data_IF_772209707856
#
_entry.id   IF_772209707856
#
_cell.length_a   1.000
_cell.length_b   1.000
_cell.length_c   1.000
_cell.angle_alpha   90.00
_cell.angle_beta   90.00
_cell.angle_gamma   90.00
#
_symmetry.space_group_name_H-M   'P 1'
#
loop_
_entity.id
_entity.type
_entity.pdbx_description
1 polymer ?
#
# COMPACT_ATOMS: atom_id res chain seq x y z
N UNK A 1 -4.49 -4.38 -25.89
CA UNK A 1 -4.72 -4.35 -24.38
C UNK A 1 -4.60 -5.89 -23.80
N UNK A 2 -3.43 -6.01 -24.07
CA UNK A 2 -2.73 -7.59 -23.42
C UNK A 2 -2.66 -7.88 -21.97
N UNK A 3 -3.74 -8.25 -21.10
CA UNK A 3 -3.72 -8.35 -19.70
C UNK A 3 -2.67 -9.38 -19.29
N UNK A 4 -1.84 -8.32 -18.69
CA UNK A 4 -0.87 -9.46 -18.02
C UNK A 4 -1.04 -10.69 -17.11
N UNK A 5 -0.30 -11.47 -17.57
CA UNK A 5 -0.76 -13.05 -16.72
C UNK A 5 -0.95 -13.33 -15.53
N UNK A 6 -0.35 -12.08 -14.66
CA UNK A 6 -0.24 -12.29 -13.16
C UNK A 6 -1.77 -11.63 -12.40
N UNK A 7 -2.57 -11.01 -13.62
CA UNK A 7 -4.18 -9.90 -12.77
C UNK A 7 -5.33 -11.52 -12.83
N UNK A 8 -5.38 -12.66 -13.74
CA UNK A 8 -6.53 -13.38 -13.75
C UNK A 8 -6.22 -14.46 -12.95
N UNK A 9 -4.98 -14.56 -12.36
CA UNK A 9 -4.69 -15.84 -11.25
C UNK A 9 -5.40 -15.23 -10.20
N UNK A 10 -5.55 -13.67 -9.51
CA UNK A 10 -5.63 -12.83 -8.82
C UNK A 10 -7.13 -13.19 -8.21
N UNK A 11 -8.11 -13.19 -9.24
CA UNK A 11 -9.38 -12.73 -9.34
C UNK A 11 -9.72 -13.74 -8.23
N UNK A 12 -9.52 -15.26 -8.70
CA UNK A 12 -9.88 -16.67 -7.62
C UNK A 12 -9.42 -16.45 -6.29
N UNK A 13 -8.11 -16.15 -5.91
CA UNK A 13 -7.72 -15.67 -4.74
C UNK A 13 -8.43 -14.63 -4.14
N UNK A 14 -8.72 -13.86 -4.77
CA UNK A 14 -9.24 -12.05 -3.99
C UNK A 14 -10.81 -12.79 -3.57
N UNK A 15 -11.63 -13.38 -4.66
CA UNK A 15 -13.39 -14.26 -3.76
C UNK A 15 -12.88 -15.26 -3.01
N UNK A 16 -11.98 -15.91 -3.17
CA UNK A 16 -11.42 -16.88 -2.05
C UNK A 16 -11.57 -16.23 -0.63
N UNK A 17 -10.58 -15.21 -1.06
CA UNK A 17 -9.94 -14.24 0.81
C UNK A 17 -11.85 -14.22 1.22
N UNK A 18 -11.90 -13.32 0.30
CA UNK A 18 -13.43 -12.68 0.83
C UNK A 18 -14.52 -13.70 1.01
N UNK A 19 -14.62 -14.60 0.43
CA UNK A 19 -16.16 -15.81 1.01
C UNK A 19 -15.32 -16.39 2.33
N UNK A 20 -14.31 -16.81 2.36
CA UNK A 20 -13.42 -17.24 3.88
C UNK A 20 -13.40 -16.32 5.16
N UNK A 21 -12.51 -15.30 4.93
CA UNK A 21 -13.20 -13.42 5.33
C UNK A 21 -14.25 -13.48 6.05
N UNK A 22 -15.57 -13.35 5.24
CA UNK A 22 -17.03 -13.70 5.54
C UNK A 22 -17.25 -14.65 6.67
N UNK A 23 -17.19 -15.68 6.34
CA UNK A 23 -17.32 -16.97 7.07
C UNK A 23 -16.20 -16.91 8.47
N UNK A 24 -15.40 -16.56 8.70
CA UNK A 24 -14.49 -16.86 9.89
C UNK A 24 -14.97 -15.55 10.01
N UNK A 25 -15.34 -14.51 10.47
CA UNK A 25 -15.31 -13.31 10.77
C UNK A 25 -17.39 -13.75 11.31
N UNK A 26 -17.97 -14.10 10.70
CA UNK A 26 -19.33 -14.38 11.08
C UNK A 26 -19.44 -15.28 12.46
N UNK A 27 -18.18 -16.74 11.69
CA UNK A 27 -18.32 -17.59 13.10
C UNK A 27 -17.40 -16.94 14.48
N UNK A 28 -16.22 -16.08 14.36
CA UNK A 28 -15.50 -15.47 14.73
C UNK A 28 -16.92 -14.65 16.00
N UNK A 29 -17.33 -13.81 15.71
CA UNK A 29 -18.75 -13.13 15.74
C UNK A 29 -19.26 -13.76 16.90
N UNK A 30 -19.91 -14.74 16.41
CA UNK A 30 -21.04 -16.27 17.24
C UNK A 30 -20.15 -16.38 18.26
N UNK A 31 -18.69 -17.08 18.29
CA UNK A 31 -18.16 -17.52 19.11
C UNK A 31 -17.63 -15.82 20.05
N UNK A 32 -17.39 -14.46 19.90
CA UNK A 32 -17.29 -13.54 21.19
C UNK A 32 -18.69 -13.58 21.46
N UNK A 33 -19.78 -13.28 21.05
CA UNK A 33 -20.92 -12.97 21.80
C UNK A 33 -21.52 -14.42 22.48
N UNK A 34 -21.42 -15.54 21.99
CA UNK A 34 -21.64 -16.54 23.31
C UNK A 34 -20.45 -16.91 24.17
N UNK A 35 -19.61 -16.58 23.87
CA UNK A 35 -18.41 -16.60 25.06
C UNK A 35 -18.42 -15.06 25.76
N UNK A 36 -18.78 -13.89 24.98
CA UNK A 36 -19.06 -12.90 26.13
C UNK A 36 -20.36 -12.48 26.89
N UNK A 37 -21.20 -13.41 26.88
CA UNK A 37 -21.80 -13.55 27.10
C UNK A 37 -21.92 -14.45 28.73
N UNK A 38 -21.30 -15.33 28.27
CA UNK A 38 -21.07 -16.53 28.96
C UNK A 38 -20.21 -15.98 30.49
N UNK A 39 -19.38 -15.30 29.77
CA UNK A 39 -18.18 -14.40 30.80
C UNK A 39 -18.84 -12.92 31.55
N UNK A 40 -19.85 -12.83 30.77
CA UNK A 40 -20.63 -11.73 31.80
C UNK A 40 -21.32 -12.28 32.64
N UNK A 41 -22.04 -13.80 32.54
CA UNK A 41 -22.63 -14.39 33.44
C UNK A 41 -21.89 -14.74 34.67
N UNK A 42 -20.85 -14.66 34.82
CA UNK A 42 -19.73 -15.57 35.41
C UNK A 42 -19.56 -14.17 36.08
N UNK A 43 -18.81 -13.36 35.75
CA UNK A 43 -18.19 -12.20 36.18
C UNK A 43 -19.45 -11.57 37.09
N UNK A 44 -20.54 -11.80 37.12
CA UNK A 44 -22.11 -11.03 37.39
C UNK A 44 -22.32 -12.05 38.81
N UNK A 45 -21.72 -13.23 39.04
CA UNK A 45 -22.28 -14.31 39.71
C UNK A 45 -21.24 -14.28 40.44
N UNK A 46 -21.47 -14.81 42.05
CA UNK A 46 -21.00 -14.63 43.53
C UNK A 46 -20.23 -15.90 43.50
N UNK A 47 -21.15 -17.39 42.61
CA UNK A 47 -20.22 -18.80 42.58
C UNK A 47 -19.41 -18.90 41.38
N UNK A 48 -18.54 -17.68 41.35
CA UNK A 48 -17.36 -17.74 40.34
C UNK A 48 -16.66 -19.93 39.87
N UNK A 49 -17.35 -20.35 39.27
CA UNK A 49 -16.94 -21.52 38.91
C UNK A 49 -15.94 -21.69 38.06
N UNK A 50 -14.78 -21.42 38.51
CA UNK A 50 -13.55 -20.69 38.07
C UNK A 50 -13.04 -21.46 36.86
N UNK A 51 -13.58 -22.06 35.66
CA UNK A 51 -13.19 -22.49 34.98
C UNK A 51 -12.97 -21.97 33.31
N UNK A 52 -11.97 -22.27 32.94
CA UNK A 52 -11.23 -21.05 31.53
C UNK A 52 -11.62 -21.39 30.25
N UNK A 53 -12.75 -22.05 30.88
CA UNK A 53 -13.96 -22.39 29.18
C UNK A 53 -14.29 -20.96 28.53
N UNK A 54 -15.13 -20.09 29.62
CA UNK A 54 -15.49 -18.51 29.08
C UNK A 54 -14.40 -17.87 28.25
N UNK A 55 -13.41 -17.97 29.19
CA UNK A 55 -12.35 -17.00 28.65
C UNK A 55 -11.61 -17.25 27.31
N UNK A 56 -11.74 -18.48 27.52
CA UNK A 56 -11.18 -19.36 26.04
C UNK A 56 -12.06 -19.16 24.73
N UNK A 57 -12.88 -19.05 25.18
CA UNK A 57 -13.99 -19.12 23.59
C UNK A 57 -13.80 -18.02 23.07
N UNK A 58 -14.00 -16.91 24.39
CA UNK A 58 -14.14 -15.31 23.99
C UNK A 58 -12.79 -15.02 23.05
N UNK A 59 -11.36 -15.71 23.89
CA UNK A 59 -10.11 -15.14 23.13
C UNK A 59 -9.98 -16.18 21.68
N UNK A 60 -10.57 -16.96 21.84
CA UNK A 60 -10.93 -18.41 20.41
C UNK A 60 -11.48 -17.34 19.39
N UNK A 61 -12.78 -16.96 19.56
CA UNK A 61 -13.71 -15.63 18.77
C UNK A 61 -12.68 -14.37 18.51
N UNK A 62 -12.05 -14.01 19.66
CA UNK A 62 -11.32 -12.46 19.26
C UNK A 62 -10.42 -13.11 18.09
N UNK A 63 -9.36 -13.80 18.24
CA UNK A 63 -8.64 -14.23 17.53
C UNK A 63 -9.04 -14.59 15.58
N UNK A 64 -10.19 -15.43 15.61
CA UNK A 64 -10.83 -15.60 14.87
C UNK A 64 -11.24 -14.68 13.73
N UNK A 65 -11.81 -13.57 14.73
CA UNK A 65 -12.56 -12.02 14.15
C UNK A 65 -11.51 -11.13 12.84
N UNK A 66 -10.28 -11.41 14.03
CA UNK A 66 -8.91 -10.37 13.81
C UNK A 66 -8.60 -10.83 12.12
N UNK A 67 -8.00 -12.35 12.25
CA UNK A 67 -7.87 -13.24 11.33
C UNK A 67 -8.86 -13.24 9.81
N UNK A 68 -10.43 -12.67 10.38
CA UNK A 68 -11.52 -12.87 9.80
C UNK A 68 -11.41 -11.37 8.79
N UNK A 69 -10.60 -10.44 9.73
CA UNK A 69 -11.11 -8.74 9.29
C UNK A 69 -9.76 -8.61 8.39
N UNK A 70 -8.54 -9.48 9.15
CA UNK A 70 -7.35 -9.18 7.64
C UNK A 70 -7.14 -9.78 6.53
N UNK A 71 -8.17 -11.05 6.72
CA UNK A 71 -8.16 -11.71 5.27
C UNK A 71 -9.05 -11.15 4.19
N UNK A 72 -10.44 -10.18 5.04
CA UNK A 72 -11.52 -9.17 3.96
C UNK A 72 -10.85 -8.17 3.70
N UNK A 73 -9.54 -7.63 4.60
CA UNK A 73 -9.24 -6.47 4.25
C UNK A 73 -7.91 -6.93 3.10
N UNK A 74 -6.83 -8.14 3.09
CA UNK A 74 -6.31 -8.68 2.12
C UNK A 74 -7.12 -8.35 0.40
N UNK A 75 -8.58 -9.03 0.66
CA UNK A 75 -9.18 -9.53 -0.28
C UNK A 75 -10.04 -8.23 -1.01
N UNK A 76 -9.95 -7.02 -0.55
CA UNK A 76 -10.15 -5.77 -1.03
C UNK A 76 -9.37 -5.01 -1.31
N UNK A 77 -8.32 -5.23 -0.46
CA UNK A 77 -6.75 -4.19 -0.46
C UNK A 77 -6.71 -3.98 -2.46
N UNK A 78 -7.14 -4.33 -3.12
CA UNK A 78 -6.43 -3.94 -4.53
C UNK A 78 -7.97 -3.30 -5.31
N UNK A 79 -9.17 -3.56 -4.46
CA UNK A 79 -9.91 -2.29 -5.18
C UNK A 79 -10.17 -0.89 -4.50
N UNK A 80 -9.00 -0.67 -3.26
CA UNK A 80 -8.95 0.16 -2.39
C UNK A 80 -7.54 0.75 -2.83
N UNK A 81 -6.64 0.17 -3.24
CA UNK A 81 -5.28 0.74 -4.01
C UNK A 81 -5.99 1.61 -5.74
N UNK A 82 -6.67 0.68 -6.10
CA UNK A 82 -7.16 1.42 -7.70
C UNK A 82 -7.89 2.39 -7.24
N UNK A 83 -8.99 2.62 -6.61
CA UNK A 83 -9.27 4.16 -6.01
C UNK A 83 -8.28 5.04 -5.23
N UNK A 84 -7.55 4.94 -4.89
CA UNK A 84 -6.31 5.72 -3.79
C UNK A 84 -5.47 6.00 -5.62
N UNK A 85 -4.92 4.95 -6.23
CA UNK A 85 -4.57 5.62 -7.38
C UNK A 85 -5.14 6.11 -8.37
N UNK A 86 -6.18 6.24 -8.21
CA UNK A 86 -7.40 7.17 -9.19
C UNK A 86 -7.04 8.91 -8.66
N UNK A 87 -6.92 8.91 -7.57
CA UNK A 87 -6.57 10.00 -6.76
C UNK A 87 -5.42 10.73 -6.79
N UNK A 88 -4.59 10.11 -6.31
CA UNK A 88 -2.83 9.99 -6.23
C UNK A 88 -2.30 9.95 -7.52
N UNK A 89 -2.45 9.52 -8.58
CA UNK A 89 -1.36 9.20 -9.31
C UNK A 89 -1.42 10.42 -10.48
N UNK A 90 -2.41 11.51 -10.80
CA UNK A 90 -2.42 13.00 -11.29
C UNK A 90 -0.95 13.65 -10.32
N UNK A 91 -1.46 13.99 -9.08
CA UNK A 91 -0.01 14.56 -8.40
C UNK A 91 0.86 13.80 -8.13
N UNK A 92 1.24 12.60 -8.17
CA UNK A 92 2.39 11.82 -8.68
C UNK A 92 3.04 12.00 -10.14
N UNK A 93 2.13 12.05 -10.62
CA UNK A 93 2.77 12.37 -12.24
C UNK A 93 3.19 13.60 -12.71
N UNK A 94 2.40 14.85 -11.78
CA UNK A 94 2.89 15.96 -11.81
C UNK A 94 4.21 16.26 -10.99
N UNK A 95 4.26 15.74 -10.00
CA UNK A 95 5.54 15.59 -9.13
C UNK A 95 6.91 15.35 -9.74
N UNK A 96 6.01 14.23 -10.66
CA UNK A 96 7.26 13.30 -11.47
C UNK A 96 7.74 14.50 -13.07
N UNK A 97 7.06 14.91 -13.65
CA UNK A 97 6.81 15.80 -14.62
C UNK A 97 7.56 17.09 -13.64
N UNK A 98 7.78 17.58 -12.71
CA UNK A 98 8.83 18.74 -12.11
C UNK A 98 10.22 18.39 -11.53
N UNK A 99 10.17 16.75 -11.60
CA UNK A 99 11.39 16.09 -11.52
C UNK A 99 12.00 15.81 -12.95
N UNK A 100 11.48 15.48 -13.83
CA UNK A 100 11.88 15.18 -15.24
C UNK A 100 12.28 16.41 -16.07
N UNK A 101 11.71 17.63 -16.21
CA UNK A 101 11.08 18.43 -16.98
C UNK A 101 12.36 19.19 -16.66
N UNK A 102 13.68 18.36 -16.47
CA UNK A 102 15.18 19.07 -16.46
C UNK A 102 15.82 19.97 -15.56
N UNK A 103 14.55 20.87 -14.95
CA UNK A 103 14.90 21.90 -13.29
C UNK A 103 15.50 21.40 -12.67
N UNK A 104 16.72 20.09 -12.57
CA UNK A 104 17.49 19.69 -11.37
C UNK A 104 16.85 20.26 -9.88
N UNK A 105 16.57 19.43 -8.95
CA UNK A 105 16.47 19.73 -8.01
C UNK A 105 18.34 20.63 -7.63
N UNK A 106 18.17 22.03 -7.56
CA UNK A 106 19.52 22.83 -6.90
C UNK A 106 20.13 22.76 -8.31
N UNK A 107 19.92 23.03 -9.47
CA UNK A 107 20.93 22.80 -10.59
C UNK A 107 21.50 21.32 -11.15
N UNK A 108 21.54 20.40 -10.36
CA UNK A 108 22.32 19.06 -10.70
C UNK A 108 20.88 18.30 -11.09
N UNK A 109 20.87 18.07 -12.31
CA UNK A 109 20.13 17.56 -13.23
C UNK A 109 20.34 17.78 -14.26
N UNK A 110 21.16 16.70 -15.37
CA UNK A 110 20.88 16.89 -16.93
C UNK A 110 20.87 18.00 -17.05
N UNK A 111 21.88 18.36 -17.51
CA UNK A 111 21.94 20.06 -18.49
C UNK A 111 22.29 19.01 -19.69
N UNK A 112 21.35 19.27 -20.67
CA UNK A 112 21.42 18.61 -21.92
C UNK A 112 21.90 19.30 -23.08
N UNK A 113 23.07 19.90 -22.72
CA UNK A 113 24.14 20.65 -23.39
C UNK A 113 25.25 19.62 -24.19
N UNK A 114 26.19 20.30 -24.98
CA UNK A 114 27.45 19.85 -25.34
C UNK A 114 28.11 20.25 -24.24
N UNK A 115 29.14 18.99 -24.50
CA UNK A 115 30.55 18.60 -24.08
C UNK A 115 31.22 19.63 -24.67
N UNK A 116 32.11 20.36 -23.74
CA UNK A 116 33.10 21.59 -24.56
C UNK A 116 34.80 20.58 -25.14
N UNK A 117 34.45 20.75 -26.21
CA UNK A 117 35.86 19.70 -26.89
C UNK A 117 37.74 20.08 -26.45
N UNK A 118 37.07 21.57 -25.87
CA UNK A 118 38.53 22.08 -25.13
C UNK A 118 38.57 21.81 -23.58
N UNK A 119 37.96 21.84 -22.79
CA UNK A 119 37.69 21.46 -21.17
C UNK A 119 37.14 20.51 -20.69
N UNK A 120 36.22 20.03 -21.56
CA UNK A 120 35.23 18.36 -21.23
C UNK A 120 33.75 19.18 -20.05
N UNK A 121 33.79 20.09 -19.86
CA UNK A 121 32.53 21.15 -19.25
C UNK A 121 31.72 20.76 -19.86
N UNK A 122 30.54 20.42 -19.49
CA UNK A 122 29.07 20.00 -19.91
C UNK A 122 28.28 21.38 -19.79
N UNK A 123 27.86 21.88 -20.77
CA UNK A 123 27.42 23.32 -20.79
C UNK A 123 26.00 23.18 -20.66
N UNK A 124 24.83 23.85 -20.46
CA UNK A 124 23.80 24.27 -21.05
C UNK A 124 23.54 24.08 -22.62
N UNK A 125 22.09 23.92 -22.63
CA UNK A 125 21.43 23.47 -24.45
C UNK A 125 21.47 24.27 -25.36
N UNK A 126 21.39 25.56 -24.94
CA UNK A 126 21.81 26.79 -25.69
C UNK A 126 22.69 27.78 -25.34
N UNK A 127 23.89 26.98 -24.74
CA UNK A 127 25.18 27.93 -25.18
C UNK A 127 25.79 27.96 -26.21
N UNK A 128 26.07 29.03 -26.55
CA UNK A 128 26.91 29.73 -27.81
C UNK A 128 28.02 29.30 -27.51
N UNK A 129 28.64 29.22 -26.04
CA UNK A 129 30.20 29.85 -25.83
C UNK A 129 30.06 28.90 -23.98
N UNK A 130 31.69 28.19 -24.14
CA UNK A 130 31.88 27.26 -22.56
C UNK A 130 31.55 28.55 -21.53
N UNK A 131 31.11 28.16 -20.65
CA UNK A 131 30.54 28.91 -19.08
C UNK A 131 32.47 28.90 -18.17
N UNK A 132 32.96 27.82 -18.76
CA UNK A 132 34.40 27.32 -18.03
C UNK A 132 35.33 28.12 -18.92
N UNK A 133 35.50 28.08 -19.91
CA UNK A 133 36.83 28.60 -20.78
C UNK A 133 36.55 29.49 -21.82
N UNK A 134 35.33 29.66 -22.25
CA UNK A 134 34.91 30.69 -23.04
C UNK A 134 34.88 30.55 -24.39
N UNK A 135 35.32 29.15 -24.86
CA UNK A 135 35.66 28.16 -26.24
C UNK A 135 34.06 28.49 -26.85
N UNK A 136 33.87 28.70 -28.17
CA UNK A 136 32.62 28.64 -29.05
C UNK A 136 32.40 27.36 -29.00
N UNK A 137 30.98 26.44 -29.13
CA UNK A 137 29.93 25.26 -28.84
C UNK A 137 29.76 25.51 -30.11
N UNK A 138 30.57 24.94 -31.21
CA UNK A 138 30.08 24.51 -32.43
C UNK A 138 29.53 22.95 -32.71
#
# INVERSE_FOLDING_TARGET
>A
MTSTPGFERNKTQRTVLRVLGVVLLLAGAYLLVTGGMAFADDASSSDVDGGFGPILRLGAGGFLAVFGLGALNAGFLGAQARYAAGETMPVVKDSAAYLSDGEGILGVGRTAGPFCSRCGVRNDGDATFCDSCGTALH
#
